data_IF_244706871538
#
_entry.id   IF_244706871538
#
_cell.length_a   1.000
_cell.length_b   1.000
_cell.length_c   1.000
_cell.angle_alpha   90.00
_cell.angle_beta   90.00
_cell.angle_gamma   90.00
#
_symmetry.space_group_name_H-M   'P 1'
#
loop_
_entity.id
_entity.type
_entity.pdbx_description
1 polymer ?
#
# COMPACT_ATOMS: atom_id res chain seq x y z
N UNK A 1 -4.21 -11.01 -17.09
CA UNK A 1 -3.11 -10.70 -15.95
C UNK A 1 -3.73 -9.92 -15.39
N UNK A 2 -3.56 -9.68 -14.11
CA UNK A 2 -4.77 -8.83 -13.11
C UNK A 2 -3.09 -7.85 -12.97
N UNK A 3 -3.24 -6.62 -12.59
CA UNK A 3 -2.17 -5.12 -12.58
C UNK A 3 -2.41 -5.58 -11.46
N UNK A 4 -1.52 -6.39 -10.89
CA UNK A 4 -1.56 -5.85 -8.91
C UNK A 4 -1.30 -4.71 -8.31
N UNK A 5 -0.44 -3.97 -9.17
CA UNK A 5 0.05 -2.83 -9.49
C UNK A 5 -1.09 -1.46 -9.29
N UNK A 6 -2.01 -1.77 -10.45
CA UNK A 6 -3.21 -0.87 -10.42
C UNK A 6 -3.97 -1.05 -9.60
N UNK A 7 -4.20 -2.57 -8.93
CA UNK A 7 -5.04 -2.68 -8.25
C UNK A 7 -4.88 -2.07 -6.88
N UNK A 8 -3.66 -2.04 -6.25
CA UNK A 8 -2.95 -1.41 -5.29
C UNK A 8 -3.18 0.10 -5.30
N UNK A 9 -3.03 0.71 -6.49
CA UNK A 9 -2.86 2.07 -6.36
C UNK A 9 -4.75 2.73 -6.25
N UNK A 10 -5.18 1.72 -7.50
CA UNK A 10 -6.85 2.12 -7.17
C UNK A 10 -7.66 2.06 -5.83
N UNK A 11 -6.88 1.10 -5.22
CA UNK A 11 -7.59 0.60 -3.35
C UNK A 11 -7.12 1.98 -2.69
N UNK A 12 -5.74 2.58 -2.68
CA UNK A 12 -5.34 3.43 -2.48
C UNK A 12 -6.25 4.75 -2.54
N UNK A 13 -6.15 5.13 -3.80
CA UNK A 13 -7.04 6.66 -4.57
C UNK A 13 -8.58 6.48 -4.05
N UNK A 14 -9.00 5.18 -4.02
CA UNK A 14 -10.67 5.15 -3.51
C UNK A 14 -10.58 5.17 -2.01
N UNK A 15 -9.81 5.71 -1.18
CA UNK A 15 -10.01 5.89 0.00
C UNK A 15 -9.61 7.33 -0.10
N UNK A 16 -10.41 8.16 1.09
CA UNK A 16 -10.52 9.47 1.39
C UNK A 16 -9.52 10.44 0.89
N UNK A 17 -8.22 9.84 2.37
CA UNK A 17 -7.42 10.22 2.23
C UNK A 17 -6.14 9.64 1.19
N UNK A 18 -6.33 8.91 0.78
CA UNK A 18 -5.90 8.43 -0.76
C UNK A 18 -4.87 7.36 0.07
N UNK A 19 -5.02 6.78 1.19
CA UNK A 19 -4.16 5.93 1.85
C UNK A 19 -4.93 4.06 1.66
N UNK A 20 -3.31 3.50 1.61
CA UNK A 20 -3.23 2.28 1.67
C UNK A 20 -2.94 1.65 2.93
N UNK A 21 -3.81 1.26 3.72
CA UNK A 21 -2.86 0.30 4.88
C UNK A 21 -3.20 -1.49 4.76
N UNK A 22 -1.83 -2.11 5.31
CA UNK A 22 -1.50 -3.70 5.18
C UNK A 22 -1.32 -4.07 6.86
N UNK A 23 -1.83 -5.30 7.10
CA UNK A 23 -1.98 -5.24 8.54
C UNK A 23 -1.51 -7.05 8.36
N UNK A 24 -0.07 -6.92 9.04
CA UNK A 24 0.78 -8.10 9.68
C UNK A 24 0.10 -8.88 10.49
N UNK A 25 -0.26 -10.58 10.18
CA UNK A 25 -0.47 -10.94 11.56
C UNK A 25 0.31 -11.15 12.25
N UNK A 26 0.34 -11.53 13.80
CA UNK A 26 1.87 -11.69 14.68
C UNK A 26 2.27 -12.63 14.04
N UNK A 27 1.89 -14.09 13.94
CA UNK A 27 2.38 -14.87 13.67
C UNK A 27 2.68 -15.32 11.85
N UNK A 28 2.59 -14.68 10.96
CA UNK A 28 3.04 -14.56 10.00
C UNK A 28 3.76 -13.18 9.70
N UNK A 29 4.37 -13.26 8.26
CA UNK A 29 4.99 -12.44 7.80
C UNK A 29 4.37 -11.61 6.87
N UNK A 30 4.62 -10.30 6.52
CA UNK A 30 4.10 -9.30 5.53
C UNK A 30 3.41 -9.74 4.25
N UNK A 31 2.29 -9.78 3.85
CA UNK A 31 1.77 -10.89 3.00
C UNK A 31 2.47 -9.86 1.49
N UNK A 32 2.11 -10.98 0.15
CA UNK A 32 2.97 -10.47 -0.53
C UNK A 32 2.83 -9.05 -1.10
N UNK A 33 1.40 -8.39 -1.13
CA UNK A 33 1.37 -7.26 -0.97
C UNK A 33 2.01 -5.87 -0.90
N UNK A 34 2.96 -6.24 0.38
CA UNK A 34 3.85 -5.69 1.06
C UNK A 34 4.93 -5.41 -0.16
N UNK A 35 5.82 -6.19 -0.62
CA UNK A 35 6.81 -6.42 -1.10
C UNK A 35 6.63 -5.90 -2.61
N UNK A 36 5.27 -5.53 -3.24
CA UNK A 36 4.58 -5.00 -4.54
C UNK A 36 4.44 -2.88 -3.63
N UNK A 37 4.28 -2.86 -2.52
CA UNK A 37 3.63 -1.87 -2.23
C UNK A 37 4.99 -1.14 -2.01
N UNK A 38 6.16 -1.61 -1.49
CA UNK A 38 7.32 -1.01 -1.22
C UNK A 38 7.56 -0.95 -2.74
N UNK A 39 7.75 -1.68 -3.84
CA UNK A 39 7.67 -1.45 -5.05
C UNK A 39 7.28 -0.20 -5.31
N UNK A 40 6.30 0.34 -5.43
CA UNK A 40 5.49 1.05 -5.76
C UNK A 40 6.08 2.22 -5.16
N UNK A 41 6.08 2.67 -3.67
CA UNK A 41 7.35 3.33 -3.16
C UNK A 41 8.69 3.51 -3.81
N UNK A 42 8.96 2.89 -3.96
CA UNK A 42 10.31 3.08 -4.84
C UNK A 42 10.08 3.42 -6.20
N UNK A 43 8.84 3.03 -6.72
CA UNK A 43 9.19 3.96 -7.98
C UNK A 43 8.29 5.34 -8.01
N UNK A 44 8.20 5.85 -6.95
CA UNK A 44 7.56 6.82 -6.48
C UNK A 44 6.00 7.26 -6.71
N UNK A 45 5.82 6.06 -6.85
CA UNK A 45 3.56 5.70 -7.08
C UNK A 45 2.94 6.06 -5.49
N UNK A 46 3.56 5.58 -4.55
CA UNK A 46 3.35 5.64 -3.11
C UNK A 46 4.28 6.20 -2.31
N UNK A 47 3.93 6.75 -1.31
CA UNK A 47 4.57 7.51 -0.01
C UNK A 47 4.15 6.57 1.12
N UNK A 48 5.50 5.94 1.48
CA UNK A 48 5.55 5.04 2.99
C UNK A 48 5.21 6.55 3.69
N UNK A 49 4.41 6.05 4.96
CA UNK A 49 3.61 7.06 6.26
C UNK A 49 4.66 6.47 7.17
N UNK A 50 4.52 5.08 7.12
CA UNK A 50 4.88 4.46 8.76
C UNK A 50 4.23 2.79 9.23
N UNK A 51 4.93 2.74 10.01
CA UNK A 51 4.69 1.12 10.61
C UNK A 51 3.46 1.48 11.78
N UNK A 52 2.52 0.71 12.24
CA UNK A 52 1.91 1.20 13.64
C UNK A 52 1.46 -0.14 14.15
N UNK A 53 1.45 -0.41 15.42
CA UNK A 53 1.17 -1.48 16.32
C UNK A 53 -0.16 -1.75 15.82
N UNK A 54 -0.38 -3.05 15.43
CA UNK A 54 -1.46 -3.35 15.04
C UNK A 54 -2.45 -3.76 16.43
N UNK A 55 -3.99 -3.65 15.90
CA UNK A 55 -5.03 -4.44 17.25
C UNK A 55 -4.43 -5.59 18.24
N UNK A 56 -3.70 -6.50 17.75
CA UNK A 56 -3.25 -7.68 18.10
C UNK A 56 -2.01 -7.60 18.81
N UNK A 57 -1.39 -8.01 19.52
CA UNK A 57 -0.26 -7.94 20.17
C UNK A 57 0.68 -8.67 19.17
N UNK A 58 2.00 -8.12 19.20
CA UNK A 58 2.74 -8.83 17.83
C UNK A 58 2.20 -8.49 15.86
N UNK A 59 1.03 -8.03 15.95
CA UNK A 59 0.67 -7.47 14.83
C UNK A 59 1.36 -6.06 14.53
N UNK A 60 1.19 -5.55 13.30
CA UNK A 60 1.92 -4.49 12.56
C UNK A 60 0.42 -4.18 11.55
N UNK A 61 0.55 -2.59 11.16
CA UNK A 61 -0.15 -2.05 10.42
C UNK A 61 0.84 -1.31 9.55
N UNK A 62 1.16 -1.40 8.49
CA UNK A 62 1.86 -0.22 7.22
C UNK A 62 1.05 0.44 6.87
N UNK A 63 1.43 2.02 6.67
CA UNK A 63 0.25 2.43 5.82
C UNK A 63 1.37 2.85 4.38
N UNK A 64 0.64 3.32 3.19
CA UNK A 64 1.10 4.18 2.48
C UNK A 64 0.20 5.18 1.54
N UNK A 65 0.43 6.54 1.16
CA UNK A 65 -0.16 7.19 0.25
C UNK A 65 0.11 6.94 -0.61
N UNK A 66 -1.08 7.20 -1.83
CA UNK A 66 -0.75 7.35 -3.22
C UNK A 66 -0.41 8.81 -3.40
N UNK A 67 0.73 8.77 -4.13
CA UNK A 67 1.46 10.09 -4.50
C UNK A 67 0.50 10.87 -6.15
N UNK A 68 0.48 12.34 -6.57
CA UNK A 68 0.51 12.52 -7.47
C UNK A 68 0.48 11.38 -8.68
N UNK A 69 2.01 11.17 -9.20
CA UNK A 69 2.33 10.52 -9.82
C UNK A 69 2.03 8.97 -10.00
N UNK A 70 1.60 8.72 -8.85
CA UNK A 70 0.50 7.03 -8.57
C UNK A 70 -0.77 7.33 -9.28
N UNK A 71 -1.91 8.30 -8.95
CA UNK A 71 -2.96 8.86 -9.40
C UNK A 71 -2.59 9.08 -10.75
N UNK A 72 -1.59 9.85 -11.31
CA UNK A 72 -1.59 9.74 -12.93
C UNK A 72 -1.41 8.46 -13.32
N UNK A 73 -0.43 7.38 -13.44
CA UNK A 73 -0.54 5.68 -13.43
C UNK A 73 -1.95 5.23 -13.76
N UNK A 74 -2.42 6.01 -12.33
CA UNK A 74 -4.05 5.26 -12.82
C UNK A 74 -4.82 5.56 -13.94
N UNK A 75 -4.82 6.47 -14.51
CA UNK A 75 -5.33 7.42 -15.63
C UNK A 75 -4.74 7.03 -16.78
N UNK A 76 -3.46 6.88 -17.04
CA UNK A 76 -2.86 6.42 -18.35
C UNK A 76 -2.94 5.55 -18.94
N UNK A 77 -3.84 4.27 -18.56
CA UNK A 77 -3.78 2.84 -18.74
C UNK A 77 -5.53 2.67 -18.97
#
# INVERSE_FOLDING_TARGET
MIDHRRRLLSRAALTEEGCITLQREPDRGWPGDHSRLCALENDGHLLFLGEEPGSRPGSASAAWRITAQGRAALQQG
#
